data_IF_019302575875
#
_entry.id   IF_019302575875
#
_cell.length_a   1.000
_cell.length_b   1.000
_cell.length_c   1.000
_cell.angle_alpha   90.00
_cell.angle_beta   90.00
_cell.angle_gamma   90.00
#
_symmetry.space_group_name_H-M   'P 1'
#
loop_
_entity.id
_entity.type
_entity.pdbx_description
1 polymer ?
#
# COMPACT_ATOMS: atom_id res chain seq x y z
N UNK A 1 1.62 7.38 -9.12
CA UNK A 1 0.63 8.18 -8.13
C UNK A 1 -0.32 8.91 -8.92
N UNK A 2 -1.41 9.01 -8.33
CA UNK A 2 -2.56 9.78 -9.59
C UNK A 2 -3.97 10.26 -8.91
N UNK A 3 -4.43 11.00 -9.42
CA UNK A 3 -6.07 11.75 -9.29
C UNK A 3 -5.90 12.66 -10.80
N UNK A 4 -6.93 12.92 -11.61
CA UNK A 4 -8.25 12.40 -11.03
C UNK A 4 -9.29 11.07 -11.40
N UNK A 5 -9.75 10.36 -11.28
CA UNK A 5 -10.90 9.79 -11.38
C UNK A 5 -11.46 9.14 -12.88
N UNK A 6 -10.73 8.97 -13.63
CA UNK A 6 -10.75 8.50 -14.78
C UNK A 6 -9.41 7.88 -14.84
N UNK A 7 -9.58 6.63 -14.65
CA UNK A 7 -8.07 5.56 -14.88
C UNK A 7 -7.24 5.33 -14.05
N UNK A 8 -6.91 4.84 -13.14
CA UNK A 8 -5.69 4.93 -12.16
C UNK A 8 -4.25 3.86 -13.04
N UNK A 9 -3.81 4.71 -13.99
CA UNK A 9 -2.87 4.11 -15.26
C UNK A 9 -1.19 4.03 -14.52
N UNK A 10 -0.39 3.05 -13.85
CA UNK A 10 0.98 3.11 -14.13
C UNK A 10 1.21 4.55 -15.33
N UNK A 11 2.41 4.48 -15.10
CA UNK A 11 3.22 5.56 -16.42
C UNK A 11 3.22 4.05 -17.25
N UNK A 12 2.79 4.32 -18.49
CA UNK A 12 2.91 3.28 -19.70
C UNK A 12 4.73 3.05 -19.76
N UNK A 13 4.68 1.97 -19.86
CA UNK A 13 6.48 1.17 -20.18
C UNK A 13 6.85 2.03 -21.11
N UNK A 14 6.31 2.52 -22.06
CA UNK A 14 7.06 3.63 -23.48
C UNK A 14 7.57 4.91 -22.74
N UNK A 15 6.33 5.69 -21.87
CA UNK A 15 6.99 6.91 -21.68
C UNK A 15 7.76 6.95 -20.39
N UNK A 16 7.40 5.52 -19.47
CA UNK A 16 8.47 5.25 -18.50
C UNK A 16 10.10 5.31 -19.20
N UNK A 17 10.35 4.44 -20.49
CA UNK A 17 11.77 4.50 -21.38
C UNK A 17 12.19 5.58 -21.61
N UNK A 18 10.74 6.17 -22.41
CA UNK A 18 11.23 7.86 -22.65
C UNK A 18 11.87 8.93 -21.94
N UNK A 19 11.19 8.77 -20.10
CA UNK A 19 11.41 9.31 -19.21
C UNK A 19 12.90 9.16 -18.76
N UNK A 20 12.97 7.68 -18.53
CA UNK A 20 14.76 7.23 -18.10
C UNK A 20 15.35 7.42 -19.03
N UNK A 21 15.44 7.44 -20.67
CA UNK A 21 16.37 7.83 -21.09
C UNK A 21 16.98 9.82 -21.57
N UNK A 22 15.77 10.07 -21.59
CA UNK A 22 15.68 11.19 -21.38
C UNK A 22 16.88 11.83 -20.30
N UNK A 23 16.43 11.38 -18.80
CA UNK A 23 16.65 11.75 -17.65
C UNK A 23 18.46 11.18 -17.91
N UNK A 24 18.57 10.37 -18.15
CA UNK A 24 19.80 10.03 -18.15
C UNK A 24 20.90 10.21 -18.64
N UNK A 25 20.20 10.51 -19.95
CA UNK A 25 21.14 11.07 -20.81
C UNK A 25 21.42 12.46 -20.27
N UNK A 26 20.79 13.31 -20.03
CA UNK A 26 20.72 14.62 -19.48
C UNK A 26 21.91 14.74 -18.39
N UNK A 27 21.62 13.82 -17.24
CA UNK A 27 22.48 13.15 -16.22
C UNK A 27 23.74 13.50 -16.94
N UNK A 28 24.05 12.33 -17.59
CA UNK A 28 24.89 11.69 -17.82
C UNK A 28 26.17 12.91 -19.01
N UNK A 29 25.57 13.28 -19.70
CA UNK A 29 25.83 14.42 -20.28
C UNK A 29 26.23 15.97 -19.88
N UNK A 30 25.77 15.59 -18.21
CA UNK A 30 26.19 16.97 -17.47
C UNK A 30 27.09 16.56 -16.35
N UNK A 31 27.54 15.01 -15.93
CA UNK A 31 28.66 14.43 -15.05
C UNK A 31 29.45 15.77 -14.78
N UNK A 32 30.43 16.02 -13.94
CA UNK A 32 31.31 16.34 -13.27
C UNK A 32 31.85 15.20 -12.44
N UNK A 33 33.05 15.87 -11.86
CA UNK A 33 33.19 15.36 -10.62
C UNK A 33 32.85 15.96 -8.79
N UNK A 34 32.21 17.26 -9.23
CA UNK A 34 31.47 17.83 -8.40
C UNK A 34 29.72 16.82 -8.47
N UNK A 35 29.75 16.15 -9.32
CA UNK A 35 27.96 16.09 -9.66
C UNK A 35 28.63 14.75 -10.81
N UNK A 36 28.77 13.76 -9.70
CA UNK A 36 28.49 12.41 -9.97
C UNK A 36 27.02 11.73 -10.63
N UNK A 37 26.77 10.77 -11.38
CA UNK A 37 26.00 10.02 -11.22
C UNK A 37 25.13 9.66 -10.20
N UNK A 38 23.90 9.80 -10.10
CA UNK A 38 23.15 9.97 -8.29
C UNK A 38 22.88 8.46 -8.51
N UNK A 39 23.34 7.69 -7.63
CA UNK A 39 22.75 6.61 -7.20
C UNK A 39 20.83 5.93 -7.60
N UNK A 40 20.38 4.52 -7.18
CA UNK A 40 19.51 4.54 -8.27
C UNK A 40 17.89 5.43 -7.66
N UNK A 41 17.71 5.09 -6.53
CA UNK A 41 17.13 6.00 -5.96
C UNK A 41 16.76 7.53 -5.79
N UNK A 42 17.81 7.83 -6.08
CA UNK A 42 18.06 9.58 -6.39
C UNK A 42 17.94 9.77 -8.26
N UNK A 43 18.44 8.87 -8.54
CA UNK A 43 17.62 8.59 -10.04
C UNK A 43 16.68 8.81 -10.62
N UNK A 44 15.97 7.91 -9.95
CA UNK A 44 14.39 7.69 -10.04
C UNK A 44 13.54 8.74 -9.38
N UNK A 45 14.26 8.95 -8.24
CA UNK A 45 13.19 10.39 -7.51
C UNK A 45 13.43 12.26 -8.34
N UNK A 46 14.55 12.41 -9.04
CA UNK A 46 14.22 13.58 -10.24
C UNK A 46 13.70 12.94 -11.36
N UNK A 47 13.93 12.00 -11.76
CA UNK A 47 12.64 11.38 -12.95
C UNK A 47 11.43 11.52 -12.73
N UNK A 48 11.22 10.93 -11.53
CA UNK A 48 9.51 11.03 -11.31
C UNK A 48 9.30 12.72 -11.27
N UNK A 49 10.05 13.60 -10.75
CA UNK A 49 9.66 14.69 -10.61
C UNK A 49 9.92 15.41 -12.34
N UNK A 50 10.37 14.96 -13.07
CA UNK A 50 10.54 15.51 -14.59
C UNK A 50 9.41 14.92 -14.60
N UNK A 51 8.68 13.83 -14.58
CA UNK A 51 7.37 13.11 -15.25
C UNK A 51 6.34 14.03 -14.73
N UNK A 52 6.22 14.58 -13.60
CA UNK A 52 5.29 14.93 -12.80
C UNK A 52 5.42 16.79 -13.52
N UNK A 53 6.01 17.26 -13.92
CA UNK A 53 6.35 18.46 -14.46
C UNK A 53 5.76 18.43 -15.84
N UNK A 54 6.47 17.47 -16.50
CA UNK A 54 6.44 17.08 -17.97
C UNK A 54 4.57 17.01 -18.35
N UNK A 55 3.81 15.96 -17.41
CA UNK A 55 2.96 15.53 -17.14
C UNK A 55 1.91 15.97 -16.80
N UNK A 56 2.09 17.33 -16.53
CA UNK A 56 1.12 18.83 -15.79
C UNK A 56 0.37 18.22 -14.28
N UNK A 57 0.91 17.48 -13.76
CA UNK A 57 -0.17 16.79 -12.38
C UNK A 57 -0.28 18.25 -11.55
N UNK A 58 -1.67 18.42 -11.58
CA UNK A 58 -2.28 19.48 -10.79
C UNK A 58 -1.52 18.90 -9.32
N UNK A 59 -1.65 18.09 -8.49
CA UNK A 59 -1.19 17.43 -7.63
C UNK A 59 0.28 16.75 -7.64
N UNK A 60 0.85 16.80 -6.55
CA UNK A 60 1.97 15.18 -6.73
C UNK A 60 1.64 14.60 -4.91
N UNK A 61 1.59 13.58 -4.85
CA UNK A 61 2.00 13.02 -3.61
C UNK A 61 3.28 12.65 -3.85
N UNK A 62 4.16 12.72 -2.53
CA UNK A 62 5.54 12.11 -2.38
C UNK A 62 5.38 11.18 -1.32
N UNK A 63 6.17 10.04 -1.47
CA UNK A 63 6.30 9.02 -0.24
C UNK A 63 7.97 9.03 0.20
N UNK A 64 7.63 9.39 1.06
CA UNK A 64 9.35 9.51 1.33
C UNK A 64 10.25 7.83 1.49
N UNK A 65 11.49 8.07 1.32
CA UNK A 65 12.17 6.38 0.76
C UNK A 65 12.51 6.48 2.22
N UNK A 66 13.35 6.60 2.56
CA UNK A 66 14.05 6.26 3.75
C UNK A 66 14.14 7.56 4.56
N UNK A 67 13.60 7.57 5.99
CA UNK A 67 13.53 8.62 7.02
C UNK A 67 13.18 9.88 7.05
N UNK A 68 13.54 10.49 5.96
CA UNK A 68 13.09 11.54 6.19
C UNK A 68 14.06 13.37 5.71
N UNK A 69 14.51 13.31 6.44
CA UNK A 69 15.57 14.39 6.77
C UNK A 69 16.72 15.00 5.80
N UNK A 70 17.29 13.67 5.66
CA UNK A 70 18.06 13.49 4.45
C UNK A 70 17.41 12.43 3.24
N UNK A 71 16.17 12.28 3.30
CA UNK A 71 15.67 11.62 2.04
C UNK A 71 15.65 12.79 0.58
N UNK A 72 15.46 11.73 -0.61
CA UNK A 72 16.14 12.19 -1.78
C UNK A 72 14.98 12.78 -2.19
N UNK A 73 13.41 12.63 -2.12
CA UNK A 73 12.56 13.52 -2.07
C UNK A 73 12.76 14.68 -1.14
N UNK A 74 13.43 14.86 -0.14
CA UNK A 74 13.23 16.19 0.39
C UNK A 74 13.72 17.41 0.25
N UNK A 75 13.67 17.27 -1.15
CA UNK A 75 14.30 18.38 -2.00
C UNK A 75 13.42 19.77 -2.30
N UNK A 76 11.99 18.88 -1.86
CA UNK A 76 10.56 20.26 -2.21
C UNK A 76 10.69 20.80 -0.90
N UNK A 77 10.99 22.22 -1.30
CA UNK A 77 11.23 23.50 -0.81
C UNK A 77 9.74 23.93 0.18
N UNK A 78 8.58 23.83 -0.96
CA UNK A 78 7.66 24.11 -0.75
C UNK A 78 6.40 23.12 -0.39
N UNK A 79 6.40 22.30 0.40
CA UNK A 79 5.06 21.56 0.38
C UNK A 79 4.08 21.96 0.86
N UNK A 80 2.82 21.61 -0.15
CA UNK A 80 1.56 22.56 0.39
C UNK A 80 0.78 21.80 1.57
N UNK A 81 1.08 20.25 2.51
CA UNK A 81 0.82 20.04 3.35
C UNK A 81 2.18 18.98 3.49
N UNK A 82 2.21 18.23 4.81
CA UNK A 82 3.31 17.26 5.45
C UNK A 82 2.18 16.58 6.16
N UNK A 83 2.64 14.92 5.80
CA UNK A 83 2.04 13.92 7.00
C UNK A 83 2.84 13.02 7.22
N UNK A 84 2.41 12.26 8.58
CA UNK A 84 3.32 11.41 8.98
C UNK A 84 2.44 10.51 9.91
N UNK A 85 2.47 8.78 9.17
CA UNK A 85 1.87 7.89 9.62
C UNK A 85 2.42 7.27 10.77
N UNK A 86 1.54 5.85 11.31
CA UNK A 86 2.42 5.92 12.71
C UNK A 86 4.10 5.22 12.45
N UNK A 87 4.58 5.84 13.55
CA UNK A 87 5.94 5.44 13.41
C UNK A 87 6.46 4.37 14.31
N UNK A 88 7.46 3.62 14.03
CA UNK A 88 7.53 1.96 14.44
C UNK A 88 9.30 2.15 14.84
N UNK A 89 9.68 1.25 15.19
CA UNK A 89 11.10 0.22 15.18
C UNK A 89 11.22 0.07 13.96
N UNK A 90 12.06 0.79 12.39
CA UNK A 90 12.54 0.32 11.42
C UNK A 90 13.73 1.36 11.35
N UNK A 91 14.33 0.50 10.45
CA UNK A 91 15.74 0.56 9.74
C UNK A 91 16.93 1.53 11.13
N UNK A 92 16.50 1.11 11.75
CA UNK A 92 17.96 1.43 13.09
C UNK A 92 19.17 1.68 12.85
N UNK A 93 19.54 0.88 12.10
CA UNK A 93 20.90 0.95 11.60
C UNK A 93 21.68 2.27 10.92
N UNK A 94 20.43 3.03 10.13
CA UNK A 94 20.42 4.34 9.89
C UNK A 94 20.03 5.41 10.31
N UNK A 95 18.84 5.29 11.06
CA UNK A 95 17.78 6.27 11.27
C UNK A 95 18.28 6.45 12.80
N UNK A 96 18.86 5.47 13.66
CA UNK A 96 19.07 5.43 15.12
C UNK A 96 18.57 4.20 15.83
N UNK A 97 19.22 4.10 16.77
CA UNK A 97 18.53 2.78 17.83
C UNK A 97 17.65 3.48 19.10
N UNK A 98 17.05 4.38 18.35
CA UNK A 98 15.16 5.29 19.50
C UNK A 98 14.64 5.85 18.64
N UNK A 99 13.21 5.36 18.96
CA UNK A 99 12.23 6.03 18.10
C UNK A 99 12.04 7.69 18.27
N UNK A 100 12.49 7.98 19.14
CA UNK A 100 12.63 9.63 19.17
C UNK A 100 13.87 10.10 17.97
N UNK A 101 15.11 9.29 17.87
CA UNK A 101 16.12 9.50 16.67
C UNK A 101 14.92 9.39 15.31
N UNK A 102 14.28 8.12 15.22
CA UNK A 102 13.63 7.86 14.05
C UNK A 102 12.49 8.61 13.32
N UNK A 103 12.09 9.28 14.72
CA UNK A 103 10.78 10.42 14.82
C UNK A 103 11.44 11.80 14.39
N UNK A 104 12.27 12.13 14.90
CA UNK A 104 13.34 13.09 14.67
C UNK A 104 14.01 13.54 12.90
N UNK A 105 14.71 12.60 12.31
CA UNK A 105 14.68 12.34 11.19
C UNK A 105 13.78 12.34 10.45
N UNK A 106 12.24 11.48 10.21
CA UNK A 106 10.93 11.32 10.20
C UNK A 106 10.31 13.04 9.91
N UNK A 107 10.39 13.24 10.90
CA UNK A 107 10.30 14.97 11.14
C UNK A 107 10.73 15.91 10.23
N UNK A 108 11.90 15.58 9.57
CA UNK A 108 12.97 16.23 8.73
C UNK A 108 12.24 17.29 7.48
N UNK A 109 10.88 16.50 7.24
CA UNK A 109 10.04 16.60 5.90
C UNK A 109 9.19 17.85 6.11
N UNK A 110 9.43 17.89 7.77
CA UNK A 110 8.47 19.44 7.81
C UNK A 110 9.07 20.49 7.29
N UNK A 111 8.84 21.74 6.80
CA UNK A 111 9.19 22.78 5.75
C UNK A 111 8.23 23.95 6.60
N UNK A 112 8.72 25.24 6.88
CA UNK A 112 7.92 26.62 7.42
C UNK A 112 6.80 26.80 6.55
N UNK A 113 5.86 27.44 6.74
CA UNK A 113 4.72 28.13 5.98
C UNK A 113 3.95 26.85 5.76
N UNK A 114 4.53 25.04 6.34
CA UNK A 114 3.37 24.03 5.48
C UNK A 114 2.92 23.31 6.48
N UNK A 115 1.51 23.08 6.83
CA UNK A 115 0.60 22.61 7.80
C UNK A 115 1.35 21.17 7.86
N UNK A 116 1.15 20.37 8.99
CA UNK A 116 1.78 18.99 9.62
C UNK A 116 0.75 18.26 9.94
N UNK A 117 0.39 17.52 9.80
CA UNK A 117 -0.51 15.84 10.06
C UNK A 117 0.11 14.66 10.30
N UNK A 118 -0.05 14.09 11.47
CA UNK A 118 0.06 13.06 11.82
C UNK A 118 -0.59 12.48 12.52
N UNK A 119 -0.74 10.91 13.32
CA UNK A 119 -1.84 10.27 13.89
C UNK A 119 -0.95 9.70 15.11
N UNK A 120 -1.86 9.27 16.29
CA UNK A 120 -1.72 9.26 17.53
C UNK A 120 -0.30 7.83 17.63
N UNK A 121 0.78 8.76 17.98
CA UNK A 121 2.30 8.32 18.19
C UNK A 121 2.29 7.70 19.56
N UNK A 122 3.53 6.77 19.71
CA UNK A 122 3.85 6.45 21.00
C UNK A 122 4.35 8.17 21.16
N UNK A 123 4.94 8.29 22.80
CA UNK A 123 5.43 9.45 23.52
C UNK A 123 6.46 9.86 22.86
N UNK A 124 7.35 9.21 22.73
CA UNK A 124 8.55 9.20 22.81
C UNK A 124 8.96 9.78 20.99
N UNK A 125 8.27 9.41 20.18
CA UNK A 125 7.85 9.75 19.00
C UNK A 125 6.96 11.19 18.93
N UNK A 126 5.75 11.43 19.47
CA UNK A 126 5.31 12.59 19.52
C UNK A 126 6.20 13.84 20.02
N UNK A 127 6.94 13.32 21.00
CA UNK A 127 7.73 14.14 21.42
C UNK A 127 8.61 15.13 20.48
N UNK A 128 9.50 14.26 19.72
CA UNK A 128 10.11 14.68 18.67
C UNK A 128 9.53 15.41 17.35
N UNK A 129 7.88 15.03 16.89
CA UNK A 129 7.51 15.39 16.03
C UNK A 129 6.90 16.93 16.15
N UNK A 130 6.64 17.32 17.97
CA UNK A 130 6.03 18.22 18.39
C UNK A 130 7.32 19.19 18.42
N UNK A 131 8.33 19.12 18.83
CA UNK A 131 9.83 19.65 18.91
C UNK A 131 9.98 20.23 17.85
N UNK A 132 9.88 19.21 16.72
CA UNK A 132 10.47 20.04 15.14
C UNK A 132 9.15 20.68 14.70
N UNK A 133 7.95 20.52 14.69
CA UNK A 133 6.67 21.52 14.83
C UNK A 133 6.83 23.11 15.16
N UNK A 134 7.43 22.82 16.61
CA UNK A 134 7.66 24.06 17.22
C UNK A 134 8.89 24.77 16.97
N UNK A 135 9.99 24.10 16.38
CA UNK A 135 11.13 25.20 16.15
C UNK A 135 10.68 25.44 14.95
N UNK A 136 9.91 24.89 13.79
CA UNK A 136 9.55 25.49 12.84
C UNK A 136 8.06 26.63 13.04
N UNK A 137 7.72 26.63 14.30
CA UNK A 137 6.23 27.15 14.12
C UNK A 137 5.17 27.03 13.28
N UNK A 138 5.12 25.79 12.99
CA UNK A 138 3.70 25.58 12.29
C UNK A 138 3.17 24.19 12.84
N UNK A 139 1.67 24.93 12.11
CA UNK A 139 1.17 23.39 13.32
C UNK A 139 0.87 22.13 13.16
N UNK A 140 0.87 21.55 14.01
CA UNK A 140 0.80 19.97 13.66
C UNK A 140 -0.34 19.76 14.36
N UNK A 141 -1.37 19.01 13.80
CA UNK A 141 -2.72 18.21 13.89
C UNK A 141 -1.99 17.23 14.52
N UNK A 142 -3.16 16.20 15.25
CA UNK A 142 -3.08 15.04 15.75
C UNK A 142 -4.41 14.58 14.84
N UNK A 143 -4.35 13.55 14.13
CA UNK A 143 -5.47 13.28 12.80
C UNK A 143 -6.23 11.66 14.10
N UNK A 144 -7.32 12.04 14.48
CA UNK A 144 -8.34 10.69 15.17
C UNK A 144 -8.16 9.93 13.72
N UNK A 145 -8.42 8.29 14.30
CA UNK A 145 -8.74 7.07 13.28
C UNK A 145 -10.31 7.45 12.76
N UNK A 146 -10.27 7.22 11.45
CA UNK A 146 -11.74 7.01 11.09
C UNK A 146 -12.67 6.04 11.73
N UNK A 147 -13.49 5.87 11.98
CA UNK A 147 -14.49 4.53 12.12
C UNK A 147 -15.53 4.02 11.28
N UNK A 148 -16.20 2.69 11.52
CA UNK A 148 -16.81 2.25 10.49
C UNK A 148 -18.45 2.97 10.39
N UNK A 149 -18.64 3.63 11.33
CA UNK A 149 -19.74 4.58 11.31
C UNK A 149 -19.19 6.08 10.43
N UNK A 150 -18.49 6.35 9.96
CA UNK A 150 -18.17 7.41 9.33
C UNK A 150 -17.84 7.13 7.29
N UNK A 151 -18.19 6.01 6.90
CA UNK A 151 -18.33 5.65 5.54
C UNK A 151 -19.92 5.48 5.37
N UNK A 152 -20.51 6.02 5.67
CA UNK A 152 -22.50 5.72 5.34
C UNK A 152 -22.84 4.45 4.86
N UNK A 153 -22.46 3.24 5.45
CA UNK A 153 -22.55 2.34 5.17
C UNK A 153 -21.30 1.41 3.89
N UNK A 154 -20.71 1.79 3.41
CA UNK A 154 -19.47 1.94 2.54
C UNK A 154 -18.32 1.07 3.25
N UNK A 155 -17.64 0.29 2.77
CA UNK A 155 -16.28 -0.15 3.51
C UNK A 155 -15.11 0.12 3.02
N UNK A 156 -14.27 0.15 4.05
CA UNK A 156 -12.46 0.74 3.34
C UNK A 156 -12.11 -0.26 2.43
N UNK A 157 -11.57 -0.09 1.63
CA UNK A 157 -11.05 -0.99 0.14
C UNK A 157 -9.82 -1.74 0.93
N UNK A 158 -8.69 -1.36 1.80
CA UNK A 158 -7.97 -1.99 2.60
C UNK A 158 -8.28 -2.24 3.84
N UNK A 159 -7.92 -3.94 3.90
CA UNK A 159 -8.48 -4.14 4.76
C UNK A 159 -6.99 -3.94 6.26
N UNK A 160 -7.09 -4.46 7.34
CA UNK A 160 -7.01 -4.22 8.52
C UNK A 160 -6.81 -3.36 9.60
N UNK A 161 -7.56 -3.08 10.64
CA UNK A 161 -7.85 -1.90 11.73
C UNK A 161 -6.42 -0.53 11.50
N UNK A 162 -5.54 -1.06 11.24
CA UNK A 162 -4.35 0.43 11.15
C UNK A 162 -4.68 0.77 9.73
N UNK A 163 -5.39 0.03 8.88
CA UNK A 163 -5.94 1.25 7.86
C UNK A 163 -7.39 2.34 7.89
N UNK A 164 -8.02 2.10 9.18
CA UNK A 164 -8.28 3.50 9.43
C UNK A 164 -7.40 4.59 9.94
N UNK A 165 -6.69 4.45 10.79
CA UNK A 165 -5.88 5.28 11.08
C UNK A 165 -5.19 6.49 9.81
N UNK A 166 -4.68 5.26 8.82
CA UNK A 166 -4.32 5.25 7.79
C UNK A 166 -4.91 6.78 6.71
N UNK A 167 -6.47 6.04 7.05
CA UNK A 167 -7.43 6.72 6.47
C UNK A 167 -7.78 8.40 6.94
N UNK A 168 -7.40 7.96 8.13
CA UNK A 168 -7.95 9.33 8.86
C UNK A 168 -6.65 10.17 8.48
N UNK A 169 -5.64 9.83 8.55
CA UNK A 169 -4.57 10.96 8.07
C UNK A 169 -4.39 11.65 6.38
N UNK A 170 -5.19 10.64 5.71
CA UNK A 170 -4.99 10.62 4.34
C UNK A 170 -6.39 12.03 3.75
N UNK A 171 -7.48 12.08 4.37
CA UNK A 171 -8.37 12.75 5.03
C UNK A 171 -8.15 14.08 4.89
N UNK A 172 -7.29 14.13 6.17
CA UNK A 172 -6.91 15.42 7.07
C UNK A 172 -6.15 15.75 5.51
N UNK A 173 -5.03 15.18 5.22
CA UNK A 173 -4.09 15.80 3.91
C UNK A 173 -5.01 16.57 2.90
N UNK A 174 -5.75 15.50 2.41
CA UNK A 174 -6.47 15.39 1.20
C UNK A 174 -7.45 17.32 1.20
N UNK A 175 -7.88 17.47 2.61
CA UNK A 175 -8.78 18.21 3.15
C UNK A 175 -8.02 19.27 3.40
N UNK A 176 -6.96 19.53 3.78
CA UNK A 176 -5.36 20.58 3.73
C UNK A 176 -4.95 21.44 2.82
N UNK A 177 -4.30 20.36 1.72
CA UNK A 177 -4.58 20.75 -0.09
C UNK A 177 -5.64 21.65 -0.60
N UNK A 178 -7.49 20.71 -0.37
CA UNK A 178 -8.32 21.79 -1.41
C UNK A 178 -8.56 23.07 -0.49
N UNK A 179 -8.44 22.98 1.04
CA UNK A 179 -8.47 24.82 1.41
C UNK A 179 -7.35 25.31 0.81
N UNK A 180 -6.02 24.80 0.77
CA UNK A 180 -4.41 25.68 0.46
C UNK A 180 -4.58 25.93 -1.06
N UNK A 181 -5.36 25.38 -1.93
CA UNK A 181 -5.43 25.54 -3.49
C UNK A 181 -7.05 26.23 -3.93
N UNK A 182 -7.69 26.93 -2.78
CA UNK A 182 -8.83 27.39 -3.35
C UNK A 182 -10.08 26.32 -4.17
N UNK A 183 -9.86 25.22 -3.88
CA UNK A 183 -10.87 24.21 -4.23
C UNK A 183 -11.65 23.80 -3.17
N UNK A 184 -11.81 24.51 -2.07
CA UNK A 184 -12.49 23.92 -1.25
C UNK A 184 -14.21 24.46 -1.41
N UNK A 185 -14.77 25.58 -2.22
CA UNK A 185 -15.64 25.48 -2.48
C UNK A 185 -16.15 24.15 -3.42
N UNK A 186 -15.75 23.73 -4.03
CA UNK A 186 -15.96 22.48 -4.99
C UNK A 186 -16.23 21.22 -4.53
N UNK A 187 -16.06 20.88 -3.15
CA UNK A 187 -16.44 19.71 -2.24
C UNK A 187 -17.32 19.82 -0.82
N UNK A 188 -17.23 21.20 -0.79
CA UNK A 188 -17.87 21.34 0.76
C UNK A 188 -19.26 22.65 0.55
N UNK A 189 -19.33 22.72 -0.12
CA UNK A 189 -20.73 24.04 -0.88
C UNK A 189 -22.00 23.77 -0.46
N UNK A 190 -22.30 22.94 0.05
CA UNK A 190 -23.56 22.44 0.90
C UNK A 190 -22.59 22.32 2.39
N UNK A 191 -23.16 23.29 3.65
CA UNK A 191 -22.80 23.37 4.73
C UNK A 191 -24.06 22.27 5.43
N UNK A 192 -24.17 20.98 4.81
CA UNK A 192 -24.84 20.24 5.74
C UNK A 192 -23.35 19.34 7.09
N UNK A 193 -24.59 20.11 8.05
CA UNK A 193 -23.78 20.48 9.68
C UNK A 193 -23.31 18.95 10.15
N UNK A 194 -23.28 17.92 9.33
CA UNK A 194 -23.13 16.57 9.97
C UNK A 194 -21.97 16.17 9.46
N UNK A 195 -21.58 15.49 10.46
CA UNK A 195 -20.11 14.88 10.51
C UNK A 195 -19.50 13.75 10.00
N UNK A 196 -20.01 13.83 8.65
CA UNK A 196 -19.76 12.57 7.54
C UNK A 196 -18.75 13.25 6.50
N UNK A 197 -18.15 12.53 6.25
CA UNK A 197 -17.10 12.84 5.01
C UNK A 197 -17.89 12.88 3.19
N UNK A 198 -17.71 13.91 3.08
CA UNK A 198 -18.02 13.97 1.43
C UNK A 198 -17.85 12.68 0.06
N UNK A 199 -18.94 12.39 -0.29
CA UNK A 199 -19.02 11.56 -1.26
C UNK A 199 -17.18 11.26 -1.77
N UNK A 200 -16.79 11.90 -2.34
CA UNK A 200 -15.83 11.93 -3.24
C UNK A 200 -14.05 11.51 -2.23
N UNK A 201 -14.88 11.62 -1.35
CA UNK A 201 -13.67 11.01 -0.11
C UNK A 201 -13.92 9.55 0.06
N UNK A 202 -15.31 9.45 0.42
CA UNK A 202 -15.92 8.20 0.47
C UNK A 202 -15.45 6.86 -1.00
N UNK A 203 -15.65 7.73 -1.84
CA UNK A 203 -15.30 6.69 -3.20
C UNK A 203 -13.79 6.38 -3.16
N UNK A 204 -13.04 7.74 -2.78
CA UNK A 204 -11.71 7.65 -2.60
C UNK A 204 -11.14 6.21 -2.01
N UNK A 205 -11.37 6.68 -0.73
CA UNK A 205 -11.27 5.04 0.63
C UNK A 205 -11.90 4.00 0.19
N UNK A 206 -13.47 3.78 -0.41
CA UNK A 206 -13.66 2.31 -0.61
C UNK A 206 -13.00 1.78 -2.15
N UNK A 207 -12.17 2.88 -3.36
CA UNK A 207 -11.94 2.36 -4.32
C UNK A 207 -10.08 2.16 -4.00
N UNK A 208 -9.48 2.95 -3.14
CA UNK A 208 -8.39 2.48 -2.96
C UNK A 208 -7.91 1.12 -3.02
N UNK A 209 -6.40 0.58 -3.91
CA UNK A 209 -5.69 -0.12 -3.72
C UNK A 209 -4.25 -0.29 -3.21
N UNK A 210 -3.44 -1.17 -2.46
CA UNK A 210 -2.43 -1.03 -2.33
C UNK A 210 -1.99 -2.68 -2.56
N UNK A 211 -1.17 -3.00 -3.41
CA UNK A 211 -0.50 -4.38 -3.95
C UNK A 211 0.12 -4.92 -3.26
N UNK A 212 0.41 -5.98 -2.45
CA UNK A 212 1.22 -6.92 -1.33
C UNK A 212 0.95 -6.05 0.03
N UNK A 213 -0.65 -5.43 0.43
CA UNK A 213 -0.74 -5.27 1.98
C UNK A 213 -2.03 -5.79 1.98
N UNK A 214 -2.70 -7.04 2.47
CA UNK A 214 -3.50 -7.59 2.86
C UNK A 214 -4.13 -8.28 1.52
N UNK A 215 -3.35 -8.19 0.62
CA UNK A 215 -3.86 -9.15 -0.79
C UNK A 215 -3.97 -10.22 -0.67
N UNK A 216 -5.24 -11.11 -1.23
CA UNK A 216 -5.77 -12.27 -1.32
C UNK A 216 -5.71 -12.76 -3.04
N UNK A 217 -4.81 -13.27 -3.49
CA UNK A 217 -4.93 -13.80 -4.94
C UNK A 217 -5.10 -15.53 -4.90
N UNK A 218 -6.19 -15.67 -5.65
CA UNK A 218 -6.81 -17.00 -5.93
C UNK A 218 -5.96 -17.48 -7.23
N UNK A 219 -5.25 -18.89 -6.73
CA UNK A 219 -4.68 -19.53 -8.10
C UNK A 219 -5.81 -20.58 -8.41
N UNK A 220 -6.51 -19.97 -9.40
CA UNK A 220 -7.16 -20.36 -10.78
C UNK A 220 -6.16 -21.00 -11.94
N UNK A 221 -5.78 -22.35 -11.37
CA UNK A 221 -5.58 -22.87 -12.41
C UNK A 221 -6.13 -23.35 -13.56
N UNK A 222 -5.90 -22.92 -15.04
CA UNK A 222 -6.60 -23.81 -15.85
C UNK A 222 -6.95 -25.05 -16.23
N UNK A 223 -8.49 -25.29 -16.49
CA UNK A 223 -8.50 -26.65 -16.15
C UNK A 223 -7.89 -27.85 -17.56
N UNK A 224 -6.76 -27.06 -17.62
CA UNK A 224 -5.94 -28.21 -18.99
C UNK A 224 -4.75 -28.98 -17.95
N UNK A 225 -5.17 -29.99 -17.31
CA UNK A 225 -4.59 -30.96 -16.96
C UNK A 225 -4.61 -31.70 -15.89
N UNK A 226 -4.64 -33.00 -16.24
CA UNK A 226 -5.29 -34.26 -15.09
C UNK A 226 -4.68 -34.05 -13.65
N UNK A 227 -4.06 -32.89 -13.44
CA UNK A 227 -2.96 -32.96 -11.68
C UNK A 227 -4.21 -32.57 -11.30
N UNK A 228 -5.00 -33.00 -9.99
CA UNK A 228 -5.38 -32.82 -8.84
C UNK A 228 -4.61 -32.04 -8.27
N UNK A 229 -4.75 -30.64 -8.59
CA UNK A 229 -4.27 -29.54 -8.58
C UNK A 229 -5.69 -28.92 -7.44
N UNK A 230 -5.08 -28.83 -6.16
CA UNK A 230 -6.16 -28.31 -4.58
C UNK A 230 -5.96 -26.73 -5.75
N UNK A 231 -7.41 -26.31 -5.21
CA UNK A 231 -7.45 -24.47 -5.50
C UNK A 231 -6.45 -24.27 -4.57
N UNK A 232 -5.32 -23.31 -4.86
CA UNK A 232 -4.08 -22.54 -3.47
C UNK A 232 -5.27 -21.31 -3.74
N UNK A 233 -5.18 -20.63 -2.58
CA UNK A 233 -5.62 -19.20 -1.82
C UNK A 233 -4.03 -18.64 -1.39
N UNK A 234 -3.47 -17.33 -2.29
CA UNK A 234 -2.65 -16.78 -1.76
C UNK A 234 -2.66 -15.47 -0.68
N UNK A 235 -2.34 -15.19 0.44
CA UNK A 235 -2.44 -14.13 1.27
C UNK A 235 -1.07 -13.31 0.90
N UNK A 236 -0.82 -12.67 0.40
CA UNK A 236 0.14 -11.43 0.51
C UNK A 236 0.10 -10.21 1.17
N UNK A 237 1.25 -9.94 1.97
CA UNK A 237 1.50 -9.04 3.14
C UNK A 237 2.44 -8.52 2.97
N UNK A 238 3.12 -7.31 3.28
CA UNK A 238 4.66 -6.88 3.40
C UNK A 238 4.91 -6.79 4.32
N UNK A 239 4.41 -7.28 5.72
CA UNK A 239 5.04 -6.78 6.75
C UNK A 239 5.94 -7.27 7.35
N UNK A 240 6.89 -6.45 7.62
CA UNK A 240 8.11 -6.49 8.23
C UNK A 240 8.60 -5.89 9.40
N UNK A 241 8.34 -5.86 10.82
CA UNK A 241 8.53 -5.11 11.80
C UNK A 241 7.58 -6.30 12.34
N UNK A 242 7.83 -6.33 13.81
CA UNK A 242 6.86 -6.76 14.75
C UNK A 242 5.39 -6.52 15.03
N UNK A 243 5.40 -5.05 15.00
CA UNK A 243 3.93 -4.39 14.97
C UNK A 243 3.19 -4.82 13.49
N UNK A 244 3.95 -4.77 12.37
CA UNK A 244 3.06 -5.13 11.38
C UNK A 244 2.99 -6.63 11.01
N UNK A 245 3.66 -7.28 11.63
CA UNK A 245 3.25 -8.68 11.69
C UNK A 245 2.21 -9.42 12.55
N UNK A 246 2.13 -8.14 13.72
CA UNK A 246 0.81 -9.01 14.97
C UNK A 246 -0.32 -8.30 13.86
N UNK A 247 -0.51 -7.01 12.81
CA UNK A 247 -1.56 -6.57 12.42
C UNK A 247 -1.71 -7.73 10.90
N UNK A 248 -0.82 -7.76 10.31
CA UNK A 248 -1.05 -9.25 8.94
C UNK A 248 -1.35 -10.53 10.04
N UNK A 249 -0.84 -10.91 11.03
CA UNK A 249 -1.68 -12.02 11.70
C UNK A 249 -2.63 -11.98 11.73
N UNK A 250 -3.34 -11.16 12.31
CA UNK A 250 -5.18 -10.69 12.84
C UNK A 250 -5.78 -10.55 11.63
N UNK A 251 -5.47 -9.89 10.53
CA UNK A 251 -5.59 -9.91 9.66
C UNK A 251 -5.86 -11.39 8.97
N UNK A 252 -5.17 -11.90 8.17
CA UNK A 252 -4.99 -13.54 8.05
C UNK A 252 -5.88 -14.23 8.78
N UNK A 253 -5.61 -14.25 9.99
CA UNK A 253 -6.50 -14.92 10.72
C UNK A 253 -8.07 -14.89 10.22
N UNK A 254 -8.33 -13.68 10.05
CA UNK A 254 -9.83 -13.64 10.09
C UNK A 254 -10.28 -13.66 8.28
N UNK A 255 -9.13 -13.64 7.67
CA UNK A 255 -9.48 -13.89 6.22
C UNK A 255 -9.72 -15.38 6.31
N UNK A 256 -8.76 -16.12 6.82
CA UNK A 256 -9.05 -17.72 6.79
C UNK A 256 -10.44 -17.66 7.06
N UNK A 257 -11.17 -17.50 8.36
CA UNK A 257 -12.25 -17.82 9.13
C UNK A 257 -13.42 -16.89 7.95
N UNK A 258 -13.11 -15.95 7.68
CA UNK A 258 -14.45 -15.81 6.88
C UNK A 258 -14.62 -16.52 4.89
N UNK A 259 -13.71 -16.83 4.93
CA UNK A 259 -13.44 -18.06 4.05
C UNK A 259 -14.24 -19.49 3.99
N UNK A 260 -13.90 -19.97 5.61
CA UNK A 260 -14.45 -21.36 6.04
C UNK A 260 -16.26 -21.42 6.15
N UNK A 261 -16.22 -19.92 6.29
CA UNK A 261 -17.96 -19.60 6.67
C UNK A 261 -18.44 -19.46 5.28
N UNK A 262 -17.81 -18.95 4.07
CA UNK A 262 -18.45 -18.21 3.15
C UNK A 262 -18.82 -19.77 1.84
N UNK A 263 -18.14 -21.24 2.50
CA UNK A 263 -18.54 -22.11 1.84
C UNK A 263 -20.04 -22.35 1.75
N UNK A 264 -20.81 -21.70 2.21
CA UNK A 264 -22.87 -21.53 2.26
C UNK A 264 -22.67 -20.24 1.45
N UNK A 265 -21.70 -19.80 0.69
CA UNK A 265 -22.14 -18.15 -0.15
C UNK A 265 -21.19 -17.97 -1.25
N UNK A 266 -22.27 -17.70 -2.48
CA UNK A 266 -21.86 -17.66 -3.67
C UNK A 266 -21.26 -16.28 -3.74
N UNK A 267 -20.29 -16.21 -4.55
CA UNK A 267 -19.39 -15.29 -4.67
C UNK A 267 -20.17 -14.18 -5.14
N UNK A 268 -20.47 -12.69 -4.59
CA UNK A 268 -20.36 -11.37 -5.27
C UNK A 268 -18.94 -10.78 -4.75
N UNK A 269 -17.86 -10.60 -6.42
CA UNK A 269 -17.00 -9.91 -6.53
C UNK A 269 -16.70 -10.56 -8.05
N UNK A 270 -17.52 -10.56 -8.95
CA UNK A 270 -16.36 -10.36 -10.29
C UNK A 270 -17.55 -8.99 -10.65
N UNK A 271 -16.37 -7.98 -10.58
CA UNK A 271 -16.55 -6.94 -12.11
C UNK A 271 -16.07 -7.40 -13.25
N UNK A 272 -17.16 -7.53 -14.04
CA UNK A 272 -17.39 -8.09 -15.55
C UNK A 272 -17.64 -6.85 -15.95
N UNK A 273 -17.04 -6.28 -16.62
CA UNK A 273 -17.46 -4.76 -18.00
C UNK A 273 -18.30 -5.44 -18.86
N UNK A 274 -19.60 -5.01 -18.78
CA UNK A 274 -20.83 -5.23 -19.98
C UNK A 274 -19.70 -5.07 -21.33
N UNK A 275 -19.74 -6.11 -22.64
CA UNK A 275 -20.10 -5.66 -23.69
C UNK A 275 -20.39 -6.85 -24.77
N UNK A 276 -21.34 -7.17 -25.13
CA UNK A 276 -22.26 -7.66 -26.45
C UNK A 276 -21.63 -8.18 -26.97
N UNK A 277 -22.50 -9.66 -26.96
CA UNK A 277 -22.60 -10.14 -28.51
C UNK A 277 -23.26 -11.58 -28.17
N UNK A 278 -24.57 -11.16 -29.23
CA UNK A 278 -25.53 -12.85 -29.49
C UNK A 278 -24.68 -13.91 -29.73
N UNK A 279 -25.33 -14.79 -29.40
CA UNK A 279 -25.48 -16.47 -30.26
C UNK A 279 -26.12 -17.30 -29.37
N UNK A 280 -27.00 -18.05 -29.87
CA UNK A 280 -27.72 -18.96 -29.45
C UNK A 280 -26.92 -20.47 -29.36
N UNK A 281 -27.32 -21.27 -27.97
CA UNK A 281 -27.49 -22.80 -28.12
C UNK A 281 -28.11 -22.97 -27.27
N UNK A 282 -28.97 -24.49 -27.71
CA UNK A 282 -29.71 -25.01 -26.81
C UNK A 282 -29.66 -25.82 -25.79
N UNK A 283 -30.85 -26.03 -25.35
CA UNK A 283 -31.29 -27.07 -23.99
C UNK A 283 -30.32 -28.54 -23.74
N UNK A 284 -30.17 -28.75 -22.78
CA UNK A 284 -29.75 -30.06 -22.61
C UNK A 284 -29.56 -30.67 -21.46
N UNK A 285 -31.16 -31.10 -21.05
CA UNK A 285 -31.02 -31.69 -19.63
C UNK A 285 -30.15 -33.01 -19.10
N UNK A 286 -28.97 -32.59 -18.31
CA UNK A 286 -28.17 -33.62 -17.93
C UNK A 286 -28.65 -33.97 -16.59
N UNK A 287 -28.70 -34.75 -15.83
CA UNK A 287 -28.73 -35.55 -14.70
C UNK A 287 -27.66 -34.99 -13.19
N UNK A 288 -28.33 -33.72 -12.23
CA UNK A 288 -27.30 -33.79 -11.32
C UNK A 288 -26.75 -35.23 -10.09
N UNK A 289 -25.42 -35.78 -10.06
CA UNK A 289 -25.29 -36.43 -9.62
C UNK A 289 -24.16 -35.32 -8.20
N UNK A 290 -24.96 -35.77 -7.25
CA UNK A 290 -25.18 -35.32 -5.85
C UNK A 290 -23.66 -35.88 -5.78
N UNK A 291 -22.61 -34.95 -5.67
CA UNK A 291 -21.01 -35.55 -5.47
C UNK A 291 -20.45 -34.29 -4.61
N UNK A 292 -20.69 -34.47 -3.07
CA UNK A 292 -20.20 -33.61 -2.39
C UNK A 292 -18.39 -33.69 -1.56
N UNK A 293 -17.75 -33.46 -2.94
CA UNK A 293 -16.42 -33.07 -2.70
C UNK A 293 -16.25 -31.64 -2.30
N UNK A 294 -15.93 -31.43 -1.08
CA UNK A 294 -15.25 -30.33 -0.18
C UNK A 294 -13.54 -30.19 -1.14
N UNK A 295 -13.68 -29.79 -2.10
CA UNK A 295 -12.56 -29.41 -2.72
C UNK A 295 -11.54 -28.58 -1.04
N UNK A 296 -9.96 -29.57 -1.06
CA UNK A 296 -9.43 -28.62 0.17
C UNK A 296 -8.44 -27.66 -0.18
N UNK A 297 -9.29 -26.57 -0.14
CA UNK A 297 -8.58 -25.12 -0.47
C UNK A 297 -7.20 -24.96 0.11
N UNK A 298 -6.29 -25.09 -0.20
CA UNK A 298 -5.29 -24.95 0.83
C UNK A 298 -4.87 -22.98 0.91
N UNK A 299 -4.48 -22.71 2.31
CA UNK A 299 -4.47 -21.26 2.37
C UNK A 299 -2.78 -20.66 2.24
N UNK A 300 -2.48 -19.75 1.75
CA UNK A 300 -0.79 -19.38 1.90
C UNK A 300 -0.78 -18.50 2.05
N UNK A 301 0.18 -17.99 3.47
CA UNK A 301 0.27 -16.72 3.72
C UNK A 301 2.11 -16.72 3.43
N UNK A 302 1.98 -15.66 2.08
CA UNK A 302 3.38 -14.95 2.04
C UNK A 302 3.55 -13.75 2.46
N UNK A 303 4.55 -13.68 3.29
CA UNK A 303 5.45 -11.98 3.77
C UNK A 303 6.70 -11.92 3.77
N UNK A 304 7.05 -10.37 3.63
CA UNK A 304 8.63 -10.21 3.30
C UNK A 304 9.24 -10.68 4.63
N UNK A 305 10.82 -11.73 4.05
CA UNK A 305 11.77 -11.78 5.30
C UNK A 305 12.75 -11.61 4.22
N UNK A 306 13.63 -10.89 4.82
CA UNK A 306 15.11 -10.70 4.05
C UNK A 306 16.40 -10.95 4.86
N UNK A 307 17.18 -11.21 4.32
CA UNK A 307 18.32 -11.39 5.62
C UNK A 307 18.79 -10.68 7.10
N UNK A 308 18.41 -9.37 6.38
CA UNK A 308 18.49 -8.40 7.43
C UNK A 308 17.45 -7.97 8.46
N UNK A 309 16.62 -9.36 8.68
CA UNK A 309 15.83 -9.20 9.44
C UNK A 309 15.24 -10.45 10.05
N UNK A 310 15.53 -10.43 11.43
CA UNK A 310 15.65 -11.70 12.39
C UNK A 310 14.27 -12.95 11.84
N UNK A 311 14.11 -13.75 11.86
CA UNK A 311 13.01 -14.13 11.33
C UNK A 311 12.18 -14.76 12.79
N UNK A 312 13.29 -15.62 13.74
CA UNK A 312 12.88 -16.04 14.57
C UNK A 312 11.79 -14.71 15.38
N UNK A 313 12.26 -13.46 15.35
CA UNK A 313 11.72 -12.59 16.11
C UNK A 313 10.12 -12.10 15.42
N UNK A 314 9.87 -12.26 14.23
CA UNK A 314 8.97 -11.69 13.25
C UNK A 314 7.78 -13.08 13.61
N UNK A 315 8.44 -14.03 13.35
CA UNK A 315 7.67 -15.20 13.22
C UNK A 315 7.01 -15.29 14.58
N UNK A 316 7.94 -14.97 15.88
CA UNK A 316 7.25 -15.45 16.76
C UNK A 316 6.16 -14.76 17.07
N UNK A 317 5.47 -13.60 16.64
CA UNK A 317 4.64 -12.50 16.78
C UNK A 317 3.61 -13.09 15.86
N UNK A 318 3.73 -13.56 14.69
CA UNK A 318 2.85 -14.21 13.60
C UNK A 318 2.04 -15.20 14.36
N UNK A 319 2.72 -16.16 14.64
CA UNK A 319 2.58 -17.68 15.56
C UNK A 319 1.61 -17.70 16.61
N UNK A 320 1.91 -16.40 17.73
CA UNK A 320 1.39 -16.38 18.93
C UNK A 320 0.11 -15.87 18.67
N UNK A 321 -0.28 -14.39 17.45
CA UNK A 321 -1.20 -13.88 17.43
C UNK A 321 -2.22 -14.57 16.71
N UNK A 322 -1.73 -15.96 15.20
CA UNK A 322 -2.70 -16.94 14.90
C UNK A 322 -2.92 -18.11 15.66
N UNK A 323 -2.00 -18.21 16.82
CA UNK A 323 -2.60 -19.33 17.82
C UNK A 323 -3.91 -18.93 18.70
N UNK A 324 -3.72 -17.13 18.96
CA UNK A 324 -4.72 -16.89 19.89
C UNK A 324 -6.11 -17.28 19.02
N UNK A 325 -6.13 -17.01 17.84
CA UNK A 325 -7.41 -16.78 17.14
C UNK A 325 -7.77 -18.04 16.22
N UNK A 326 -7.07 -19.58 16.79
CA UNK A 326 -7.51 -20.48 16.19
C UNK A 326 -7.35 -21.09 14.52
N UNK A 327 -6.22 -20.04 14.25
CA UNK A 327 -5.99 -21.17 12.66
C UNK A 327 -4.63 -21.50 12.43
N UNK A 328 -4.36 -22.61 12.23
CA UNK A 328 -3.48 -23.46 12.13
C UNK A 328 -2.73 -22.74 11.12
N UNK A 329 -1.56 -22.49 11.52
CA UNK A 329 -0.50 -21.93 10.28
C UNK A 329 0.75 -22.96 9.87
N UNK A 330 0.51 -23.23 8.83
CA UNK A 330 1.88 -24.50 8.61
C UNK A 330 2.80 -23.26 7.91
N UNK A 331 4.15 -23.09 8.07
CA UNK A 331 5.31 -22.36 7.30
C UNK A 331 6.47 -22.89 6.45
N UNK A 332 6.26 -22.19 5.30
CA UNK A 332 7.32 -23.10 4.45
C UNK A 332 8.50 -22.19 4.02
N UNK A 333 9.71 -21.92 4.03
CA UNK A 333 10.77 -21.06 3.96
C UNK A 333 10.62 -21.60 2.56
N UNK A 334 11.25 -20.53 1.30
CA UNK A 334 12.14 -20.91 0.39
C UNK A 334 13.06 -20.07 0.90
N UNK A 335 14.30 -20.83 0.90
CA UNK A 335 15.75 -20.46 1.16
C UNK A 335 16.20 -20.02 0.03
N UNK A 336 17.09 -19.13 0.26
CA UNK A 336 17.88 -18.53 -0.78
C UNK A 336 18.16 -18.32 -2.43
N UNK A 337 17.94 -16.89 -2.38
CA UNK A 337 19.00 -16.19 -3.46
C UNK A 337 19.38 -14.63 -2.91
N UNK A 338 20.51 -14.28 -2.91
CA UNK A 338 21.45 -12.89 -2.63
C UNK A 338 20.09 -11.77 -2.73
N UNK A 339 20.31 -11.22 -1.55
CA UNK A 339 19.70 -9.90 -1.21
C UNK A 339 19.72 -8.90 -1.73
N UNK A 340 20.49 -8.70 -2.70
CA UNK A 340 20.74 -7.57 -3.78
C UNK A 340 19.62 -7.71 -5.12
N UNK A 341 18.55 -7.38 -5.72
CA UNK A 341 17.74 -7.22 -6.51
C UNK A 341 16.87 -8.21 -6.27
N UNK A 342 15.80 -8.64 -5.16
CA UNK A 342 14.47 -9.46 -5.43
C UNK A 342 13.13 -8.01 -4.65
N UNK A 343 12.86 -8.00 -6.24
CA UNK A 343 11.68 -6.76 -6.70
C UNK A 343 10.44 -7.49 -5.45
N UNK A 344 9.73 -6.04 -4.82
CA UNK A 344 8.83 -6.62 -4.53
C UNK A 344 7.63 -7.92 -4.65
N UNK A 345 6.81 -8.41 -3.92
CA UNK A 345 5.69 -9.29 -4.23
C UNK A 345 5.00 -9.23 -5.76
N UNK A 346 4.84 -8.06 -6.05
CA UNK A 346 4.45 -7.64 -7.14
C UNK A 346 5.29 -8.62 -8.76
N UNK A 347 6.76 -8.49 -8.42
CA UNK A 347 7.40 -9.01 -9.15
C UNK A 347 7.04 -10.88 -9.27
N UNK A 348 6.94 -11.58 -8.17
CA UNK A 348 6.28 -13.11 -7.82
C UNK A 348 5.42 -12.46 -8.84
N UNK A 349 4.37 -12.16 -9.35
CA UNK A 349 3.34 -12.28 -9.53
C UNK A 349 3.14 -11.68 -11.16
N UNK A 350 4.23 -11.28 -11.82
CA UNK A 350 4.38 -11.04 -13.13
C UNK A 350 5.42 -12.06 -13.65
N UNK A 351 5.78 -12.85 -12.81
CA UNK A 351 6.79 -13.60 -13.51
C UNK A 351 6.11 -15.19 -13.10
N UNK A 352 5.23 -15.39 -12.47
CA UNK A 352 4.12 -16.28 -12.49
C UNK A 352 3.41 -16.29 -13.73
N UNK A 353 3.25 -15.12 -14.53
CA UNK A 353 2.88 -15.29 -15.56
C UNK A 353 3.55 -15.64 -16.77
N UNK A 354 4.99 -15.64 -16.70
CA UNK A 354 5.77 -15.79 -16.94
C UNK A 354 6.53 -17.24 -17.59
N UNK A 355 6.25 -17.27 -16.35
CA UNK A 355 5.97 -19.50 -16.64
C UNK A 355 4.92 -19.64 -17.40
N UNK A 356 4.16 -19.71 -17.79
CA UNK A 356 2.92 -19.41 -18.70
C UNK A 356 3.55 -19.97 -20.31
N UNK A 357 4.46 -18.78 -21.09
CA UNK A 357 4.96 -18.96 -22.18
C UNK A 357 6.51 -19.48 -22.19
N UNK A 358 7.18 -20.12 -21.58
CA UNK A 358 8.17 -21.43 -21.70
C UNK A 358 7.60 -23.05 -21.67
N UNK A 359 6.24 -23.20 -22.17
CA UNK A 359 6.60 -24.77 -22.42
C UNK A 359 5.47 -24.75 -23.51
#
# INVERSE_FOLDING_TARGET
MSLELKERLDISEEKFLQYFWDCWNQLRDNVTEELPMPPLFQFLTVMAFQIFTCEKVDVAIIEVGLGGRRDSTNVIKEPVVCGITSLGMDHTDVLGDTLEKIASHKAGIFKPNAPAFTVPQLPEAMDAINERAQQLGIPLGVVSPLRCEDFNGLQLSLAGDHQFINAGLAVALCKSWLQHTGNRGKLFAKEDHKAHLPDAFLRGLSSARLSGRAQIVNDSIPKCSNIASGDLIFHLDGAHSPESMKACAKWFSEAVKQHKNSTLWSPVNSFCTNQLTDAHCQNGFGHAENGNHSKNVKQILLFNCMDVRNPHVLLQQLITTCASSAATVNLFFADGYEAELIYSITFILKNLQCLRSSS
#
